data_IF_832052382979
#
_entry.id   IF_832052382979
#
_cell.length_a   1.000
_cell.length_b   1.000
_cell.length_c   1.000
_cell.angle_alpha   90.00
_cell.angle_beta   90.00
_cell.angle_gamma   90.00
#
_symmetry.space_group_name_H-M   'P 1'
#
loop_
_entity.id
_entity.type
_entity.pdbx_description
1 polymer ?
#
# COMPACT_ATOMS: atom_id res chain seq x y z
N UNK A 1 -68.41 -21.02 6.61
CA UNK A 1 -66.98 -20.92 7.22
C UNK A 1 -66.71 -22.23 7.72
N UNK A 2 -65.56 -22.89 7.52
CA UNK A 2 -64.81 -23.68 8.35
C UNK A 2 -65.02 -25.27 8.28
N UNK A 3 -64.62 -25.81 7.54
CA UNK A 3 -64.60 -27.84 6.95
C UNK A 3 -64.16 -28.43 8.61
N UNK A 4 -64.70 -29.58 8.52
CA UNK A 4 -64.88 -30.83 8.64
C UNK A 4 -63.15 -31.51 8.94
N UNK A 5 -62.73 -31.97 9.78
CA UNK A 5 -63.44 -33.37 10.02
C UNK A 5 -62.01 -34.52 10.31
N UNK A 6 -61.59 -35.56 10.89
CA UNK A 6 -60.99 -36.82 11.06
C UNK A 6 -60.65 -37.40 9.80
N UNK A 7 -59.18 -38.13 9.83
CA UNK A 7 -59.32 -39.54 9.86
C UNK A 7 -57.74 -40.16 10.34
N UNK A 8 -58.10 -40.91 10.92
CA UNK A 8 -56.80 -41.95 11.45
C UNK A 8 -56.96 -43.42 10.44
N UNK A 9 -55.50 -43.74 10.38
CA UNK A 9 -55.47 -44.80 9.58
C UNK A 9 -53.67 -45.49 9.49
N UNK A 10 -53.53 -46.63 10.04
CA UNK A 10 -52.75 -47.06 10.72
C UNK A 10 -51.89 -47.66 9.49
N UNK A 11 -50.76 -48.77 10.08
CA UNK A 11 -49.82 -49.42 9.27
C UNK A 11 -48.98 -49.14 8.63
N UNK A 12 -47.37 -49.30 8.38
CA UNK A 12 -46.49 -50.64 8.77
C UNK A 12 -45.32 -50.87 9.38
N UNK A 13 -44.79 -51.73 10.02
CA UNK A 13 -43.15 -52.02 10.63
C UNK A 13 -42.49 -52.71 9.56
N UNK A 14 -41.42 -51.93 9.45
CA UNK A 14 -40.23 -52.48 9.15
C UNK A 14 -38.83 -52.01 9.71
N UNK A 15 -38.28 -52.88 10.85
CA UNK A 15 -37.34 -53.18 11.35
C UNK A 15 -35.81 -53.50 10.73
N UNK A 16 -35.03 -53.27 11.11
CA UNK A 16 -33.73 -53.13 9.56
C UNK A 16 -33.20 -52.74 10.57
N UNK A 17 -32.18 -53.69 11.55
CA UNK A 17 -31.04 -53.62 12.68
C UNK A 17 -30.17 -53.21 11.49
N UNK A 18 -28.85 -52.47 11.90
CA UNK A 18 -27.98 -51.58 11.12
C UNK A 18 -27.09 -51.81 12.50
N UNK A 19 -26.34 -53.03 11.66
CA UNK A 19 -24.95 -53.23 12.04
C UNK A 19 -24.01 -51.97 12.04
N UNK A 20 -23.36 -51.06 13.07
CA UNK A 20 -22.27 -49.91 12.83
C UNK A 20 -21.21 -50.49 11.95
N UNK A 21 -20.61 -49.78 11.55
CA UNK A 21 -19.39 -49.09 11.39
C UNK A 21 -19.04 -48.09 11.19
N UNK A 22 -18.87 -47.34 11.99
CA UNK A 22 -18.33 -46.26 12.54
C UNK A 22 -17.40 -45.90 11.54
N UNK A 23 -17.27 -45.33 10.28
CA UNK A 23 -16.00 -44.81 9.42
C UNK A 23 -15.49 -43.34 10.25
N UNK A 24 -14.79 -43.41 11.42
CA UNK A 24 -14.25 -42.07 11.74
C UNK A 24 -13.66 -41.63 10.47
N UNK A 25 -14.47 -40.29 10.61
CA UNK A 25 -13.59 -39.89 9.62
C UNK A 25 -12.08 -38.93 9.75
N UNK A 26 -11.32 -39.42 9.16
CA UNK A 26 -9.81 -39.05 9.11
C UNK A 26 -9.19 -37.44 9.49
N UNK A 27 -8.95 -37.48 10.47
CA UNK A 27 -8.79 -36.16 11.00
C UNK A 27 -7.63 -35.24 9.91
N UNK A 28 -8.27 -34.01 9.16
CA UNK A 28 -7.78 -33.23 8.55
C UNK A 28 -6.23 -33.07 8.52
N UNK A 29 -5.20 -33.59 7.63
CA UNK A 29 -3.87 -33.61 7.87
C UNK A 29 -3.79 -31.75 8.57
N UNK A 30 -2.27 -31.81 9.06
CA UNK A 30 -2.39 -30.46 9.67
C UNK A 30 -1.60 -29.38 8.59
N UNK A 31 -2.34 -28.08 8.23
CA UNK A 31 -2.34 -27.22 7.49
C UNK A 31 -0.46 -26.81 7.78
N UNK A 32 0.19 -26.93 6.79
CA UNK A 32 1.40 -26.73 6.97
C UNK A 32 1.48 -24.81 7.45
N UNK A 33 2.07 -24.97 8.41
CA UNK A 33 2.43 -23.00 8.93
C UNK A 33 2.87 -22.21 7.49
N UNK A 34 2.73 -21.06 7.69
CA UNK A 34 3.46 -19.81 6.31
C UNK A 34 5.15 -20.26 6.66
N UNK A 35 5.38 -20.60 7.96
CA UNK A 35 6.63 -20.96 8.02
C UNK A 35 7.60 -22.14 6.89
N UNK A 36 6.44 -23.21 7.07
CA UNK A 36 7.00 -24.60 6.47
C UNK A 36 6.43 -24.35 5.00
N UNK A 37 5.73 -23.71 4.62
CA UNK A 37 4.91 -22.95 3.19
C UNK A 37 6.11 -22.42 2.50
N UNK A 38 6.72 -21.50 3.25
CA UNK A 38 7.95 -20.42 3.07
C UNK A 38 9.25 -20.89 2.84
N UNK A 39 9.58 -22.34 3.71
CA UNK A 39 10.71 -22.87 3.57
C UNK A 39 10.85 -23.86 2.24
N UNK A 40 9.59 -24.51 2.09
CA UNK A 40 9.28 -25.14 0.67
C UNK A 40 8.83 -24.49 -0.33
N UNK A 41 8.80 -23.07 -0.41
CA UNK A 41 8.76 -22.52 -1.60
C UNK A 41 10.21 -21.90 -1.75
N UNK A 42 11.04 -22.21 -1.53
CA UNK A 42 12.28 -21.28 -0.96
C UNK A 42 12.97 -22.32 -1.81
N UNK A 43 13.14 -24.10 -1.10
CA UNK A 43 13.67 -25.22 -1.65
C UNK A 43 13.50 -25.57 -3.56
N UNK A 44 12.20 -24.82 -3.98
CA UNK A 44 11.74 -25.24 -5.34
C UNK A 44 12.42 -23.88 -5.91
N UNK A 45 13.06 -23.79 -6.39
CA UNK A 45 13.58 -22.56 -7.05
C UNK A 45 13.96 -23.28 -8.73
N UNK A 46 13.03 -23.45 -9.25
CA UNK A 46 13.10 -23.59 -10.83
C UNK A 46 12.23 -23.08 -11.55
N UNK A 47 11.16 -22.19 -12.32
CA UNK A 47 10.46 -22.14 -13.08
C UNK A 47 9.15 -22.57 -12.60
N UNK A 48 7.88 -21.88 -11.51
CA UNK A 48 7.00 -21.67 -11.50
C UNK A 48 6.70 -20.46 -12.43
N UNK A 49 5.29 -20.43 -12.87
CA UNK A 49 4.30 -19.63 -13.72
C UNK A 49 2.99 -18.90 -12.95
N UNK A 50 3.10 -18.10 -13.34
CA UNK A 50 3.01 -16.84 -12.04
C UNK A 50 1.52 -16.54 -12.09
N UNK A 51 0.59 -17.34 -12.23
CA UNK A 51 -0.58 -16.88 -11.79
C UNK A 51 -1.34 -16.79 -10.31
N UNK A 52 -0.09 -17.64 -9.45
CA UNK A 52 -0.79 -18.01 -8.04
C UNK A 52 0.10 -18.11 -6.69
N UNK A 53 1.13 -16.90 -7.27
CA UNK A 53 2.55 -16.95 -6.03
C UNK A 53 1.50 -15.69 -5.13
N UNK A 54 1.74 -16.15 -4.09
CA UNK A 54 1.49 -15.18 -2.73
C UNK A 54 2.27 -14.31 -2.56
N UNK A 55 3.67 -14.35 -3.55
CA UNK A 55 4.53 -12.94 -3.35
C UNK A 55 5.25 -12.75 -4.65
N UNK A 56 5.38 -12.11 -5.52
CA UNK A 56 5.59 -11.27 -6.47
C UNK A 56 7.29 -10.65 -6.54
N UNK A 57 7.40 -10.68 -5.05
CA UNK A 57 8.93 -9.97 -5.21
C UNK A 57 9.80 -11.47 -4.68
N UNK A 58 11.24 -11.08 -4.72
CA UNK A 58 11.97 -12.48 -4.08
C UNK A 58 11.88 -12.34 -2.59
N UNK A 59 11.40 -13.72 -2.28
CA UNK A 59 11.38 -13.32 -0.81
C UNK A 59 12.47 -14.72 -0.47
N UNK A 60 13.29 -13.91 0.34
CA UNK A 60 14.85 -14.14 1.22
C UNK A 60 14.22 -13.91 2.86
N UNK A 61 14.40 -15.38 3.68
CA UNK A 61 13.91 -15.45 4.71
C UNK A 61 15.60 -15.49 5.08
N UNK A 62 16.24 -14.89 5.83
CA UNK A 62 17.27 -14.81 7.16
C UNK A 62 17.58 -14.00 8.58
N UNK A 63 18.50 -14.07 8.97
CA UNK A 63 18.57 -12.75 10.52
C UNK A 63 18.06 -11.98 10.57
N UNK A 64 18.35 -11.09 9.68
CA UNK A 64 17.88 -9.71 9.50
C UNK A 64 16.57 -9.39 9.56
N UNK A 65 16.03 -10.08 8.48
CA UNK A 65 14.31 -10.25 8.00
C UNK A 65 13.43 -10.56 9.38
N UNK A 66 14.52 -11.40 10.11
CA UNK A 66 13.72 -12.19 11.77
C UNK A 66 13.90 -11.16 12.02
N UNK A 67 14.52 -10.61 12.63
CA UNK A 67 15.22 -9.68 13.47
C UNK A 67 14.12 -8.26 13.11
N UNK A 68 13.89 -7.78 12.40
CA UNK A 68 12.76 -6.88 11.49
C UNK A 68 11.50 -7.32 11.91
N UNK A 69 10.77 -8.62 11.53
CA UNK A 69 9.80 -9.31 11.93
C UNK A 69 9.78 -9.04 13.71
N UNK A 70 10.11 -9.76 14.36
CA UNK A 70 10.72 -9.25 15.86
C UNK A 70 10.20 -7.65 15.95
N UNK A 71 11.12 -6.63 15.56
CA UNK A 71 11.27 -5.20 16.02
C UNK A 71 10.02 -5.18 15.14
N UNK A 72 8.48 -5.42 14.27
CA UNK A 72 7.99 -4.95 14.35
C UNK A 72 6.60 -5.50 15.32
N UNK A 73 6.87 -6.71 15.67
CA UNK A 73 6.05 -7.50 16.78
C UNK A 73 6.71 -6.82 18.01
N UNK A 74 7.48 -6.24 18.57
CA UNK A 74 7.88 -5.87 19.88
C UNK A 74 6.75 -4.50 20.11
N UNK A 75 6.92 -4.54 21.64
CA UNK A 75 6.13 -3.39 22.24
C UNK A 75 6.19 -2.13 21.86
N UNK A 76 7.08 -1.77 21.34
CA UNK A 76 7.14 -0.35 20.24
C UNK A 76 7.23 -0.40 19.07
N UNK A 77 7.31 -0.86 18.61
CA UNK A 77 6.82 -1.77 17.32
C UNK A 77 5.53 -2.16 16.57
N UNK A 78 4.88 -2.52 17.05
CA UNK A 78 3.94 -3.32 17.30
C UNK A 78 2.51 -2.02 16.86
N UNK A 79 2.56 -1.12 17.77
CA UNK A 79 1.70 0.04 18.13
C UNK A 79 1.67 1.16 16.34
N UNK A 80 3.07 1.22 15.87
CA UNK A 80 2.59 2.24 15.21
C UNK A 80 3.00 1.45 13.67
N UNK A 81 3.29 0.27 13.47
CA UNK A 81 2.89 -0.97 12.19
C UNK A 81 1.62 -1.28 12.56
N UNK A 82 0.66 -1.48 13.56
CA UNK A 82 -0.61 -1.65 13.33
C UNK A 82 -1.34 -0.53 12.66
N UNK A 83 -1.00 0.81 12.75
CA UNK A 83 -1.46 1.92 11.89
C UNK A 83 -1.18 1.66 10.26
N UNK A 84 0.04 1.25 10.34
CA UNK A 84 0.40 1.06 8.61
C UNK A 84 -0.30 0.24 8.03
N UNK A 85 -0.30 -1.14 8.84
CA UNK A 85 -1.18 -2.56 8.48
C UNK A 85 -2.52 -2.01 8.08
N UNK A 86 -3.28 -0.97 8.93
CA UNK A 86 -4.55 -0.51 8.93
C UNK A 86 -4.53 0.60 7.70
N UNK A 87 -3.90 1.56 7.83
CA UNK A 87 -3.78 2.49 6.39
C UNK A 87 -3.45 1.53 4.99
N UNK A 88 -3.26 0.30 5.11
CA UNK A 88 -2.45 0.12 3.54
C UNK A 88 -4.12 -0.56 3.19
N UNK A 89 -4.88 -1.03 4.25
CA UNK A 89 -6.14 -1.76 3.49
C UNK A 89 -6.69 -0.02 2.63
N UNK A 90 -6.71 1.10 2.60
CA UNK A 90 -7.17 2.21 2.30
C UNK A 90 -6.12 2.53 0.72
N UNK A 91 -4.70 2.30 0.95
CA UNK A 91 -4.24 2.87 -0.23
C UNK A 91 -3.66 1.82 -1.10
N UNK A 92 -3.10 0.78 -0.50
CA UNK A 92 -2.60 -0.17 -1.22
C UNK A 92 -3.26 -0.87 -2.16
N UNK A 93 -4.59 -1.12 -2.33
CA UNK A 93 -5.14 -1.42 -3.66
C UNK A 93 -4.90 -0.30 -5.05
N UNK A 94 -5.12 1.06 -4.80
CA UNK A 94 -4.80 1.52 -5.79
C UNK A 94 -3.41 1.73 -6.07
N UNK A 95 -2.63 1.64 -5.24
CA UNK A 95 -0.87 1.60 -5.81
C UNK A 95 -0.55 0.29 -6.24
N UNK A 96 -1.54 -0.96 -6.11
CA UNK A 96 -0.91 -2.06 -6.59
C UNK A 96 -1.85 -1.96 -8.39
N UNK A 97 -3.11 -1.71 -8.34
CA UNK A 97 -3.86 -1.30 -9.72
C UNK A 97 -2.79 -0.99 -10.45
N UNK A 98 -2.29 0.26 -9.98
CA UNK A 98 -1.20 1.38 -10.84
C UNK A 98 -0.03 0.56 -11.62
N UNK A 99 0.45 -0.35 -10.42
CA UNK A 99 1.93 -1.41 -10.17
C UNK A 99 1.47 -2.30 -11.75
N UNK A 100 0.08 -2.92 -11.18
CA UNK A 100 -0.08 -4.36 -12.55
C UNK A 100 0.02 -3.45 -13.93
N UNK A 101 -1.04 -1.92 -13.62
CA UNK A 101 -1.15 -1.36 -15.22
C UNK A 101 0.04 -1.65 -15.75
N UNK A 102 1.21 -1.53 -14.83
CA UNK A 102 2.29 -0.36 -15.65
C UNK A 102 3.63 -2.42 -16.14
N UNK A 103 2.91 -3.76 -15.44
CA UNK A 103 3.33 -4.36 -15.60
C UNK A 103 4.76 -5.06 -14.32
N UNK A 104 4.21 -3.82 -13.26
CA UNK A 104 5.18 -4.22 -12.29
C UNK A 104 4.91 -5.06 -10.87
N UNK A 105 6.03 -5.60 -10.44
CA UNK A 105 5.64 -6.43 -9.15
C UNK A 105 4.57 -5.63 -8.30
N UNK A 106 3.35 -6.41 -7.77
CA UNK A 106 2.37 -5.46 -6.83
C UNK A 106 2.80 -5.33 -5.33
N UNK A 107 3.74 -6.20 -4.82
CA UNK A 107 4.80 -6.20 -3.70
C UNK A 107 5.81 -5.15 -3.47
N UNK A 108 6.15 -4.41 -4.75
CA UNK A 108 6.46 -3.15 -4.61
C UNK A 108 5.72 -2.19 -3.81
N UNK A 109 4.92 -2.00 -3.75
CA UNK A 109 3.89 -1.41 -2.66
C UNK A 109 4.63 -1.67 -1.43
N UNK A 110 4.74 -2.29 -1.11
CA UNK A 110 5.41 -2.40 0.66
C UNK A 110 6.66 -1.46 1.00
N UNK A 111 7.17 -0.66 -0.67
CA UNK A 111 7.95 0.15 -0.16
C UNK A 111 7.74 1.60 0.26
N UNK A 112 6.43 1.61 0.45
CA UNK A 112 5.62 2.72 0.65
C UNK A 112 5.38 2.68 1.79
N UNK A 113 4.78 1.52 2.76
CA UNK A 113 4.68 1.31 3.81
C UNK A 113 5.82 1.31 4.61
N UNK A 114 7.17 1.56 4.34
CA UNK A 114 8.17 1.55 4.96
C UNK A 114 8.93 2.83 5.01
N UNK A 115 8.47 3.53 3.59
CA UNK A 115 8.94 4.62 3.25
C UNK A 115 8.02 5.82 4.10
N UNK A 116 6.88 5.62 4.44
CA UNK A 116 5.77 6.40 5.23
C UNK A 116 4.86 5.90 5.60
N UNK A 117 4.62 4.45 5.93
CA UNK A 117 3.42 4.18 6.36
C UNK A 117 2.18 4.61 5.62
N UNK A 118 2.50 4.81 4.84
CA UNK A 118 1.08 5.26 3.58
C UNK A 118 0.91 6.58 3.97
N UNK A 119 1.62 7.61 4.95
CA UNK A 119 1.50 8.69 4.81
C UNK A 119 1.11 9.94 3.43
N UNK A 120 0.61 10.68 3.83
CA UNK A 120 0.50 11.57 1.90
C UNK A 120 1.59 12.81 2.79
N UNK A 121 1.52 13.09 4.08
CA UNK A 121 2.03 14.07 4.33
C UNK A 121 3.82 14.07 5.48
N UNK A 122 4.19 12.73 5.10
CA UNK A 122 5.17 12.22 5.42
C UNK A 122 6.25 13.41 5.21
N UNK A 123 7.08 13.65 5.88
CA UNK A 123 8.69 14.02 5.32
C UNK A 123 9.81 13.52 6.84
N UNK A 124 10.92 13.52 5.27
CA UNK A 124 12.06 12.77 6.23
C UNK A 124 13.24 14.00 6.80
N UNK A 125 13.73 13.60 7.54
CA UNK A 125 15.07 14.59 8.34
C UNK A 125 15.71 15.27 7.07
N UNK A 126 15.96 14.23 5.47
CA UNK A 126 16.45 14.48 4.07
C UNK A 126 15.24 15.44 3.52
N UNK A 127 14.21 15.83 3.60
CA UNK A 127 13.35 16.71 2.65
C UNK A 127 12.95 15.90 1.66
N UNK A 128 12.87 14.39 1.72
CA UNK A 128 12.36 13.35 1.19
C UNK A 128 10.90 13.15 1.54
N UNK A 129 9.40 13.48 0.73
CA UNK A 129 8.02 13.78 1.22
C UNK A 129 7.53 13.02 0.29
N UNK A 130 6.51 12.54 1.43
CA UNK A 130 5.03 12.61 0.67
C UNK A 130 4.88 10.85 0.66
N UNK A 131 4.15 9.86 0.21
CA UNK A 131 4.03 8.38 0.29
C UNK A 131 5.26 7.77 -0.29
N UNK A 132 5.93 7.93 -1.50
CA UNK A 132 6.84 7.70 -1.67
C UNK A 132 8.35 8.02 -1.36
N UNK A 133 8.23 8.86 -0.28
CA UNK A 133 9.61 9.83 0.27
C UNK A 133 10.31 10.10 -1.23
N UNK A 134 10.02 10.78 -1.66
CA UNK A 134 10.81 11.32 -3.08
C UNK A 134 11.69 12.87 -2.92
N UNK A 135 13.04 12.28 -2.72
CA UNK A 135 13.50 14.11 -3.00
C UNK A 135 13.27 14.55 -4.07
N UNK A 136 13.30 16.33 -3.70
CA UNK A 136 13.17 16.98 -4.90
C UNK A 136 13.65 16.62 -6.30
N UNK A 137 14.62 16.69 -6.53
CA UNK A 137 15.40 16.40 -7.41
C UNK A 137 15.10 15.26 -8.00
N UNK A 138 14.83 13.91 -7.27
CA UNK A 138 14.25 13.07 -8.75
C UNK A 138 12.88 13.09 -8.48
N UNK A 139 12.06 13.67 -7.21
CA UNK A 139 10.64 14.12 -7.93
C UNK A 139 10.78 14.88 -9.19
N UNK A 140 11.55 15.77 -9.50
CA UNK A 140 11.11 16.40 -10.32
C UNK A 140 11.64 16.13 -11.19
N UNK A 141 12.87 14.90 -11.64
CA UNK A 141 13.20 14.63 -12.63
C UNK A 141 12.33 13.22 -13.13
N UNK A 142 11.26 12.73 -12.38
CA UNK A 142 10.08 12.20 -12.90
C UNK A 142 8.91 12.76 -12.57
N UNK A 143 9.00 14.23 -12.92
CA UNK A 143 7.75 14.86 -13.36
C UNK A 143 7.12 15.31 -11.93
N UNK A 144 7.24 15.28 -10.89
CA UNK A 144 6.49 15.76 -10.14
C UNK A 144 6.62 17.51 -9.33
N UNK A 145 5.95 18.25 -9.50
CA UNK A 145 5.67 19.51 -9.57
C UNK A 145 5.84 19.96 -7.80
N UNK A 146 6.74 21.23 -7.72
CA UNK A 146 6.76 21.43 -6.44
C UNK A 146 6.73 23.16 -6.80
N UNK A 147 5.87 24.13 -5.95
CA UNK A 147 5.83 25.88 -5.94
C UNK A 147 5.54 26.06 -4.73
N UNK A 148 5.49 27.30 -4.92
CA UNK A 148 4.98 27.65 -2.95
C UNK A 148 3.71 26.83 -2.49
N UNK A 149 3.02 26.70 -3.47
CA UNK A 149 1.57 26.24 -2.69
C UNK A 149 0.99 24.62 -2.94
N UNK A 150 1.97 24.26 -3.89
CA UNK A 150 1.61 22.51 -4.42
C UNK A 150 2.89 22.29 -4.15
N UNK A 151 2.58 20.69 -3.56
CA UNK A 151 3.78 19.63 -3.68
C UNK A 151 3.43 18.43 -4.27
N UNK A 152 3.29 17.77 -5.34
CA UNK A 152 3.01 16.81 -5.76
C UNK A 152 3.76 15.37 -5.77
N UNK A 153 4.68 15.63 -4.97
CA UNK A 153 5.64 14.37 -4.29
C UNK A 153 4.59 14.27 -2.97
N UNK A 154 3.26 14.96 -2.37
CA UNK A 154 2.18 14.18 -1.53
C UNK A 154 1.11 13.83 -2.11
N UNK A 155 0.98 13.86 -3.49
CA UNK A 155 0.00 13.41 -4.10
C UNK A 155 0.22 11.87 -4.82
N UNK A 156 -0.76 11.05 -3.78
CA UNK A 156 -0.79 9.64 -4.08
C UNK A 156 -0.43 9.40 -5.37
N UNK A 157 -1.35 9.79 -6.31
CA UNK A 157 -1.59 9.06 -7.96
C UNK A 157 -0.37 9.41 -8.49
N UNK A 158 0.20 11.00 -8.54
CA UNK A 158 1.44 11.58 -9.19
C UNK A 158 2.90 10.80 -8.75
N UNK A 159 2.85 10.89 -7.73
CA UNK A 159 3.99 10.30 -6.68
C UNK A 159 4.25 8.76 -6.97
N UNK A 160 2.86 8.00 -7.34
CA UNK A 160 2.88 6.58 -7.19
C UNK A 160 3.02 6.25 -9.11
N UNK A 161 2.93 6.85 -10.05
CA UNK A 161 2.94 6.93 -11.29
C UNK A 161 4.68 7.70 -11.61
N UNK A 162 5.16 8.46 -10.89
CA UNK A 162 6.75 8.81 -10.80
C UNK A 162 7.51 7.51 -10.56
N UNK A 163 7.29 6.87 -9.27
CA UNK A 163 7.72 5.71 -8.60
C UNK A 163 7.94 4.74 -9.07
N UNK A 164 6.62 4.00 -10.34
CA UNK A 164 6.25 3.38 -11.39
C UNK A 164 7.85 3.51 -12.22
N UNK A 165 7.74 4.30 -12.68
CA UNK A 165 8.86 5.05 -13.71
C UNK A 165 10.54 4.89 -13.17
N UNK A 166 10.39 5.38 -12.34
CA UNK A 166 12.00 5.13 -11.38
C UNK A 166 12.44 3.79 -11.19
N UNK A 167 10.80 3.04 -10.84
CA UNK A 167 11.56 1.35 -10.14
C UNK A 167 11.81 1.22 -12.06
N UNK A 168 10.97 1.10 -12.52
CA UNK A 168 11.51 0.46 -13.93
C UNK A 168 13.07 0.78 -14.34
N UNK A 169 13.26 2.12 -14.30
CA UNK A 169 14.52 2.55 -14.62
C UNK A 169 15.49 1.43 -13.87
N UNK A 170 15.60 1.76 -12.93
CA UNK A 170 16.22 0.86 -11.57
C UNK A 170 16.63 -0.18 -12.06
N UNK A 171 15.11 -1.15 -12.66
CA UNK A 171 15.53 -2.53 -12.81
C UNK A 171 15.53 -2.84 -13.65
N UNK A 172 16.05 -1.71 -14.99
CA UNK A 172 16.75 -2.22 -16.34
C UNK A 172 18.05 -1.64 -16.10
N UNK A 173 18.56 -0.94 -15.29
CA UNK A 173 20.01 -0.68 -15.16
C UNK A 173 20.33 -1.83 -13.86
N UNK A 174 19.81 -2.43 -13.41
CA UNK A 174 20.23 -3.43 -12.16
C UNK A 174 20.00 -4.69 -12.28
N UNK A 175 18.64 -5.12 -13.08
CA UNK A 175 18.23 -6.24 -13.40
C UNK A 175 17.73 -7.10 -12.18
N UNK A 176 17.37 -6.57 -10.70
CA UNK A 176 17.50 -7.52 -9.28
C UNK A 176 16.37 -6.60 -8.99
N UNK A 177 15.80 -6.58 -7.66
CA UNK A 177 14.64 -6.24 -7.11
C UNK A 177 15.38 -5.70 -6.02
N UNK A 178 16.04 -6.63 -5.40
CA UNK A 178 16.58 -5.89 -3.89
C UNK A 178 17.84 -5.01 -4.21
N UNK A 179 18.45 -5.18 -5.55
CA UNK A 179 19.61 -3.64 -5.95
C UNK A 179 18.46 -2.78 -6.14
N UNK A 180 17.12 -2.96 -6.74
CA UNK A 180 16.01 -1.52 -6.73
C UNK A 180 15.80 -0.89 -5.59
N UNK A 181 15.73 -1.45 -4.79
CA UNK A 181 14.92 -0.99 -3.34
C UNK A 181 16.47 -0.84 -2.44
N UNK A 182 17.73 -1.54 -2.93
CA UNK A 182 19.18 -0.61 -2.20
C UNK A 182 18.85 0.78 -2.76
N UNK A 183 18.86 0.92 -4.51
CA UNK A 183 19.21 1.75 -5.03
C UNK A 183 18.51 2.92 -4.40
N UNK A 184 17.32 2.82 -4.48
CA UNK A 184 16.02 3.24 -4.13
C UNK A 184 16.25 4.52 -3.07
N UNK A 185 17.10 3.64 -1.85
CA UNK A 185 16.98 4.05 -0.40
C UNK A 185 18.61 4.94 -0.76
N UNK A 186 19.14 4.35 -1.23
CA UNK A 186 20.97 4.98 -1.43
C UNK A 186 21.41 5.92 -2.28
N UNK A 187 20.42 5.94 -3.13
CA UNK A 187 20.84 6.50 -4.73
C UNK A 187 21.53 5.71 -5.87
N UNK A 188 21.34 5.78 -7.17
CA UNK A 188 21.40 4.75 -8.34
C UNK A 188 23.40 5.15 -8.01
N UNK A 189 23.70 6.03 -7.88
CA UNK A 189 25.18 6.19 -8.26
C UNK A 189 26.01 5.80 -7.67
N UNK A 190 25.11 5.50 -6.06
CA UNK A 190 26.31 5.19 -5.17
C UNK A 190 26.33 3.63 -4.85
N UNK A 191 24.86 3.32 -5.28
CA UNK A 191 25.05 1.70 -5.58
C UNK A 191 25.86 1.27 -6.81
N UNK A 192 25.80 1.81 -7.97
CA UNK A 192 26.68 1.71 -8.84
C UNK A 192 28.17 1.71 -8.83
N UNK A 193 28.73 2.50 -7.85
CA UNK A 193 29.80 2.65 -7.42
C UNK A 193 30.31 1.71 -6.43
N UNK A 194 29.86 0.99 -5.49
CA UNK A 194 29.66 0.05 -4.56
C UNK A 194 29.61 -1.39 -5.44
N UNK A 195 28.81 -1.58 -6.43
CA UNK A 195 29.04 -2.92 -7.49
C UNK A 195 30.12 -3.05 -8.07
N UNK A 196 31.05 -1.85 -8.77
CA UNK A 196 32.37 -1.53 -9.49
C UNK A 196 33.04 -1.84 -8.50
N UNK A 197 32.99 -1.58 -7.25
CA UNK A 197 34.24 -1.47 -6.25
C UNK A 197 34.43 -2.83 -6.04
N UNK A 198 33.18 -3.71 -5.44
CA UNK A 198 33.46 -5.09 -5.02
C UNK A 198 33.25 -6.27 -6.12
N UNK A 199 32.52 -5.97 -7.45
CA UNK A 199 32.63 -6.66 -8.36
C UNK A 199 31.32 -7.71 -8.23
N UNK A 200 30.56 -7.32 -8.14
CA UNK A 200 29.37 -8.15 -7.62
C UNK A 200 27.78 -7.06 -7.82
N UNK A 201 27.24 -8.06 -8.30
CA UNK A 201 25.78 -7.83 -8.94
C UNK A 201 24.52 -8.22 -7.27
N UNK A 202 25.26 -8.88 -6.24
CA UNK A 202 24.85 -9.81 -5.56
C UNK A 202 23.97 -8.55 -4.28
N UNK A 203 22.83 -8.16 -3.98
CA UNK A 203 23.11 -7.58 -2.90
C UNK A 203 23.37 -8.33 -1.51
N UNK A 204 23.11 -9.43 -1.19
CA UNK A 204 23.22 -9.79 -0.06
C UNK A 204 25.05 -10.33 0.30
N UNK A 205 25.55 -10.71 -0.99
CA UNK A 205 27.05 -10.49 -0.78
C UNK A 205 27.64 -9.00 -0.42
N UNK A 206 27.01 -7.88 -1.30
CA UNK A 206 27.27 -6.59 -0.70
C UNK A 206 27.01 -6.30 0.85
N UNK A 207 26.09 -6.79 1.16
CA UNK A 207 25.56 -6.89 2.69
C UNK A 207 27.10 -7.73 3.40
N UNK A 208 27.33 -8.95 3.23
CA UNK A 208 27.90 -9.83 4.19
C UNK A 208 29.30 -9.24 3.65
N UNK A 209 29.97 -8.15 2.51
CA UNK A 209 31.01 -7.26 2.44
C UNK A 209 30.99 -6.18 3.02
N UNK A 210 30.16 -6.00 4.13
CA UNK A 210 29.54 -4.28 4.38
C UNK A 210 29.93 -3.25 4.11
N UNK A 211 29.09 -3.72 2.52
CA UNK A 211 29.60 -2.73 1.28
C UNK A 211 28.91 -1.42 1.21
N UNK A 212 27.78 -1.47 1.71
CA UNK A 212 26.65 -0.67 1.82
C UNK A 212 26.32 -0.16 3.43
N UNK A 213 25.92 1.26 3.31
CA UNK A 213 25.49 2.04 3.92
C UNK A 213 24.71 1.41 5.48
N UNK A 214 24.72 1.40 6.41
CA UNK A 214 23.99 0.76 7.59
C UNK A 214 22.46 0.57 7.06
N UNK A 215 22.18 2.15 6.84
CA UNK A 215 20.40 1.92 6.41
C UNK A 215 19.73 1.28 5.28
N UNK A 216 20.87 1.05 4.37
CA UNK A 216 20.60 0.00 3.06
C UNK A 216 20.66 -1.11 3.13
N UNK A 217 21.45 -1.45 3.85
CA UNK A 217 21.56 -3.14 4.64
C UNK A 217 20.24 -3.26 5.51
N UNK A 218 19.81 -2.45 6.18
CA UNK A 218 18.41 -2.80 6.99
C UNK A 218 17.36 -2.89 5.94
N UNK A 219 17.04 -1.80 4.75
CA UNK A 219 15.94 -1.42 4.20
C UNK A 219 15.58 -2.64 3.48
N UNK A 220 15.76 -3.29 2.53
CA UNK A 220 15.55 -4.29 1.80
C UNK A 220 14.88 -5.42 2.96
N UNK A 221 15.78 -6.01 4.28
CA UNK A 221 15.04 -6.89 5.47
C UNK A 221 13.53 -5.98 6.20
N UNK A 222 13.80 -4.74 5.70
CA UNK A 222 12.43 -4.00 6.29
C UNK A 222 11.37 -4.38 5.54
N UNK A 223 11.39 -4.04 3.96
CA UNK A 223 10.07 -4.38 3.24
C UNK A 223 9.72 -5.90 3.41
N UNK A 224 11.14 -6.29 3.05
CA UNK A 224 10.21 -8.14 3.11
C UNK A 224 9.66 -8.87 4.77
N UNK A 225 10.32 -8.07 5.61
CA UNK A 225 9.68 -8.47 7.16
C UNK A 225 7.79 -7.71 6.88
N UNK A 226 7.44 -6.23 6.60
CA UNK A 226 6.63 -5.79 6.19
C UNK A 226 5.74 -6.67 5.87
N UNK A 227 5.79 -6.82 4.47
CA UNK A 227 5.62 -7.77 3.51
C UNK A 227 5.42 -9.29 4.29
N UNK A 228 6.09 -10.11 4.64
CA UNK A 228 5.48 -11.75 5.15
C UNK A 228 4.32 -10.94 6.36
N UNK A 229 4.23 -9.67 7.23
CA UNK A 229 3.67 -10.21 8.37
C UNK A 229 2.09 -8.79 7.35
N UNK A 230 2.10 -8.45 6.57
CA UNK A 230 0.79 -7.77 6.21
C UNK A 230 0.33 -8.77 5.06
N UNK A 231 0.75 -9.96 4.52
CA UNK A 231 0.43 -10.75 3.69
C UNK A 231 -0.36 -11.93 4.65
N UNK A 232 -0.37 -11.98 6.39
CA UNK A 232 -0.59 -12.84 6.92
C UNK A 232 -0.73 -12.09 8.27
N UNK A 233 -1.28 -11.05 7.94
CA UNK A 233 -1.48 -10.27 10.08
C UNK A 233 -1.65 -11.39 11.43
N UNK A 234 -3.08 -11.85 11.24
CA UNK A 234 -3.08 -12.76 12.49
C UNK A 234 -2.04 -13.68 12.81
N UNK A 235 -1.21 -14.59 11.94
CA UNK A 235 0.24 -15.42 12.24
C UNK A 235 1.06 -14.94 12.55
N UNK A 236 1.38 -13.55 12.90
CA UNK A 236 2.06 -12.74 13.44
C UNK A 236 1.72 -11.34 14.31
N UNK A 237 0.86 -12.07 15.06
CA UNK A 237 -0.43 -11.35 16.00
C UNK A 237 -0.92 -10.44 15.77
N UNK A 238 -0.87 -9.60 14.60
CA UNK A 238 -1.60 -8.43 14.73
C UNK A 238 -3.24 -8.81 14.40
N UNK A 239 -3.67 -9.18 15.46
CA UNK A 239 -5.28 -9.37 15.09
C UNK A 239 -6.38 -8.70 15.15
N UNK A 240 -7.16 -8.26 15.20
CA UNK A 240 -8.39 -7.24 15.16
C UNK A 240 -8.10 -5.83 14.81
N UNK A 241 -7.38 -6.17 13.13
CA UNK A 241 -6.99 -4.75 12.17
C UNK A 241 -8.65 -3.98 11.98
N UNK A 242 -8.32 -2.92 12.43
CA UNK A 242 -9.68 -1.67 12.34
C UNK A 242 -9.29 -2.02 10.24
N UNK A 243 -10.43 -1.99 9.19
CA UNK A 243 -10.27 -1.91 8.20
C UNK A 243 -10.51 -0.79 7.34
N UNK A 244 -9.58 0.27 6.91
CA UNK A 244 -10.13 1.64 6.54
C UNK A 244 -10.60 1.18 4.80
N UNK A 245 -11.60 1.82 4.52
CA UNK A 245 -12.27 1.88 2.87
C UNK A 245 -11.19 2.05 2.38
N UNK A 246 -11.18 1.35 0.97
CA UNK A 246 -10.35 1.83 0.04
C UNK A 246 -10.51 3.22 -0.50
N UNK A 247 -9.59 4.24 -1.26
CA UNK A 247 -9.35 5.30 -1.62
C UNK A 247 -10.53 5.42 -2.67
N UNK A 248 -11.46 6.07 -2.32
CA UNK A 248 -12.04 6.36 -3.61
C UNK A 248 -12.57 8.31 -3.52
N UNK A 249 -12.60 8.53 -4.57
CA UNK A 249 -12.80 10.00 -4.67
C UNK A 249 -13.39 10.55 -6.05
N UNK A 250 -14.13 11.24 -6.16
CA UNK A 250 -14.05 12.21 -8.08
C UNK A 250 -13.22 12.70 -7.74
N UNK A 251 -12.79 13.38 -9.19
CA UNK A 251 -12.32 14.79 -9.27
C UNK A 251 -12.62 15.58 -10.06
N UNK A 252 -12.72 16.82 -9.69
CA UNK A 252 -13.42 18.14 -9.91
C UNK A 252 -12.33 19.65 -10.04
N UNK A 253 -13.08 19.96 -11.53
CA UNK A 253 -12.31 21.51 -11.53
C UNK A 253 -13.02 22.63 -10.88
N UNK A 254 -12.39 23.17 -9.80
CA UNK A 254 -12.82 24.65 -9.27
C UNK A 254 -11.50 25.54 -9.75
N UNK A 255 -12.38 27.22 -9.28
CA UNK A 255 -11.84 28.00 -9.70
C UNK A 255 -10.43 28.25 -8.54
N UNK A 256 -9.44 29.26 -9.47
CA UNK A 256 -8.66 29.72 -7.88
C UNK A 256 -9.52 30.73 -6.29
N UNK A 257 -8.73 30.64 -5.82
CA UNK A 257 -9.57 31.11 -4.44
C UNK A 257 -9.96 29.77 -3.70
N UNK A 258 -10.22 28.44 -4.24
CA UNK A 258 -11.16 27.63 -3.16
C UNK A 258 -10.13 27.71 -2.08
N UNK A 259 -10.92 27.88 -0.92
CA UNK A 259 -10.08 27.34 0.49
C UNK A 259 -10.79 25.65 0.80
N UNK A 260 -10.02 24.78 0.97
CA UNK A 260 -10.70 23.17 1.38
C UNK A 260 -10.93 23.11 2.62
N UNK A 261 -10.90 24.14 3.62
CA UNK A 261 -11.88 24.26 4.90
C UNK A 261 -13.09 24.85 4.55
N UNK A 262 -13.48 25.85 4.20
CA UNK A 262 -14.21 26.23 3.74
C UNK A 262 -15.22 25.15 3.02
N UNK A 263 -14.75 24.54 1.93
CA UNK A 263 -15.41 23.54 0.69
C UNK A 263 -15.43 22.01 1.64
N UNK A 264 -14.95 21.94 2.70
CA UNK A 264 -14.84 20.79 3.68
C UNK A 264 -16.44 21.07 4.24
N UNK A 265 -16.33 22.28 5.13
CA UNK A 265 -17.41 22.60 5.64
C UNK A 265 -19.26 22.32 5.24
N UNK A 266 -19.06 23.00 3.33
CA UNK A 266 -20.19 23.21 2.69
C UNK A 266 -20.50 21.64 2.06
N UNK A 267 -19.40 20.98 2.50
CA UNK A 267 -19.49 19.20 1.69
C UNK A 267 -20.36 18.29 3.04
N UNK A 268 -19.92 19.04 4.15
CA UNK A 268 -20.59 18.55 5.50
C UNK A 268 -19.73 17.01 5.42
N UNK A 269 -18.17 17.24 5.07
CA UNK A 269 -17.25 16.67 5.57
C UNK A 269 -16.13 16.79 6.37
N UNK A 270 -15.07 16.17 7.07
CA UNK A 270 -13.84 16.72 8.29
C UNK A 270 -13.07 17.17 7.05
N UNK A 271 -12.47 18.35 7.62
CA UNK A 271 -11.42 19.28 6.79
C UNK A 271 -10.08 18.29 6.49
N UNK A 272 -10.02 17.40 7.74
CA UNK A 272 -8.55 16.87 7.52
C UNK A 272 -8.92 15.79 6.19
N UNK A 273 -10.02 15.37 6.12
CA UNK A 273 -10.55 14.29 5.13
C UNK A 273 -10.53 14.96 3.73
N UNK A 274 -10.72 15.93 3.81
CA UNK A 274 -10.46 16.66 2.17
C UNK A 274 -9.34 17.14 2.01
N UNK A 275 -8.49 17.61 2.92
CA UNK A 275 -7.35 17.82 3.26
C UNK A 275 -6.30 16.48 2.71
N UNK A 276 -7.07 15.77 2.94
CA UNK A 276 -5.75 14.25 3.15
C UNK A 276 -6.37 13.59 2.04
N UNK A 277 -7.62 14.08 0.71
CA UNK A 277 -7.68 13.82 -0.55
C UNK A 277 -6.85 14.77 -1.11
N UNK A 278 -6.04 15.86 -0.84
CA UNK A 278 -5.49 16.85 -1.73
C UNK A 278 -4.38 17.14 -1.20
N UNK A 279 -3.76 16.08 -0.57
CA UNK A 279 -2.29 16.24 0.26
C UNK A 279 -1.48 16.80 -0.31
N UNK A 280 -1.18 17.49 -1.82
CA UNK A 280 -0.72 17.95 -2.67
C UNK A 280 -0.64 20.19 -2.61
N UNK A 281 -1.90 19.83 -2.27
CA UNK A 281 -2.31 21.58 -1.64
C UNK A 281 -1.50 21.42 -0.31
N UNK A 282 -0.68 22.46 -0.29
CA UNK A 282 0.77 22.22 1.00
C UNK A 282 -0.37 23.43 1.82
N UNK A 283 -0.72 24.22 1.36
CA UNK A 283 -1.38 25.49 2.28
C UNK A 283 -2.84 25.22 2.59
N UNK A 284 -3.48 24.05 1.68
CA UNK A 284 -4.92 23.97 1.95
C UNK A 284 -6.17 24.85 1.41
N UNK A 285 -5.14 25.66 0.14
CA UNK A 285 -6.34 26.48 -0.77
C UNK A 285 -5.05 26.41 -2.32
N UNK A 286 -6.37 26.57 -2.92
CA UNK A 286 -5.60 27.11 -4.40
C UNK A 286 -5.74 28.87 -4.97
N UNK A 287 -4.05 29.23 -4.76
CA UNK A 287 -3.99 30.80 -4.80
C UNK A 287 -4.97 31.28 -6.18
N UNK A 288 -5.46 32.53 -5.87
CA UNK A 288 -6.10 33.39 -6.74
C UNK A 288 -6.11 33.29 -8.06
N UNK A 289 -4.49 33.40 -8.11
CA UNK A 289 -4.11 33.80 -9.70
C UNK A 289 -3.84 32.69 -10.16
N UNK A 290 -4.17 31.30 -9.72
CA UNK A 290 -3.88 30.63 -10.54
C UNK A 290 -5.80 30.13 -11.20
N UNK A 291 -5.97 29.99 -12.62
CA UNK A 291 -7.17 30.05 -13.40
C UNK A 291 -8.24 28.83 -12.25
N UNK A 292 -7.66 27.80 -12.75
CA UNK A 292 -8.45 26.80 -12.46
C UNK A 292 -7.60 25.50 -11.70
N UNK A 293 -7.94 24.56 -10.97
CA UNK A 293 -7.21 23.50 -10.40
C UNK A 293 -8.23 22.17 -10.31
N UNK A 294 -7.51 20.96 -10.72
CA UNK A 294 -8.62 19.68 -10.51
C UNK A 294 -7.61 19.51 -8.41
N UNK A 295 -9.25 18.89 -8.21
CA UNK A 295 -9.17 18.64 -6.80
C UNK A 295 -9.94 17.09 -6.90
N UNK A 296 -9.61 16.46 -5.93
CA UNK A 296 -10.68 15.01 -4.79
C UNK A 296 -11.22 15.52 -4.02
N UNK A 297 -12.43 14.96 -4.71
CA UNK A 297 -13.59 14.89 -3.42
C UNK A 297 -14.44 13.86 -3.60
N UNK A 298 -15.02 13.91 -1.91
CA UNK A 298 -16.04 12.26 -1.55
C UNK A 298 -16.51 11.60 -2.72
N UNK A 299 -16.49 10.75 -3.50
CA UNK A 299 -17.20 9.92 -4.51
C UNK A 299 -18.83 10.76 -3.91
N UNK A 300 -19.54 10.68 -4.64
CA UNK A 300 -20.75 11.17 -5.08
C UNK A 300 -21.13 12.90 -4.19
N UNK A 301 -19.66 14.11 -4.26
CA UNK A 301 -19.96 15.50 -3.83
C UNK A 301 -19.59 16.36 -5.42
N UNK A 302 -19.54 15.98 -6.35
CA UNK A 302 -19.02 16.27 -6.96
C UNK A 302 -20.20 17.84 -7.90
N UNK A 303 -21.55 17.18 -7.82
CA UNK A 303 -22.50 17.84 -7.73
C UNK A 303 -22.51 19.18 -7.03
N UNK A 304 -22.60 18.66 -5.59
CA UNK A 304 -22.64 19.99 -4.09
C UNK A 304 -20.83 21.08 -4.69
N UNK A 305 -19.75 20.42 -4.97
CA UNK A 305 -18.58 21.16 -5.60
C UNK A 305 -19.13 22.09 -6.86
N UNK A 306 -20.13 21.34 -7.74
CA UNK A 306 -20.29 22.65 -8.82
C UNK A 306 -21.23 23.92 -8.26
N UNK A 307 -22.13 23.59 -7.23
CA UNK A 307 -22.96 24.57 -6.81
C UNK A 307 -22.57 25.66 -5.60
N UNK A 308 -21.48 24.62 -5.16
CA UNK A 308 -20.25 25.65 -4.37
C UNK A 308 -19.95 27.01 -5.46
N UNK A 309 -18.84 26.22 -6.43
CA UNK A 309 -18.43 27.10 -7.23
C UNK A 309 -18.83 28.50 -8.27
N UNK A 310 -20.29 27.87 -8.34
CA UNK A 310 -21.34 28.62 -8.66
C UNK A 310 -21.59 30.14 -8.07
N UNK A 311 -21.69 29.82 -6.94
CA UNK A 311 -22.36 30.87 -5.93
C UNK A 311 -21.15 31.84 -5.44
N UNK A 312 -19.70 31.00 -5.78
CA UNK A 312 -18.80 31.70 -5.16
C UNK A 312 -17.86 32.19 -6.41
N UNK A 313 -18.07 32.41 -7.65
CA UNK A 313 -17.90 32.78 -8.92
C UNK A 313 -18.84 33.84 -9.20
N UNK A 314 -20.15 33.74 -8.10
CA UNK A 314 -21.21 34.79 -8.00
C UNK A 314 -21.01 35.89 -7.42
N UNK A 315 -20.13 35.78 -6.31
CA UNK A 315 -20.02 36.40 -5.12
C UNK A 315 -18.66 37.51 -5.49
N UNK A 316 -17.75 36.44 -5.80
CA UNK A 316 -16.61 37.79 -6.13
C UNK A 316 -16.99 38.77 -7.56
N UNK A 317 -17.79 38.10 -8.93
CA UNK A 317 -18.29 39.31 -9.48
C UNK A 317 -19.16 40.53 -9.35
N UNK A 318 -19.19 40.68 -7.53
CA UNK A 318 -19.98 41.27 -6.99
C UNK A 318 -19.36 42.23 -5.73
N UNK A 319 -18.23 42.04 -6.08
CA UNK A 319 -17.31 42.82 -4.81
C UNK A 319 -15.89 43.42 -6.25
#
# INVERSE_FOLDING_TARGET
>A
MSTWVAVLLSTFIIQFAQAGTSVTPAAPAPALTLKEKLKALTSRSTHVQSDNLIFDLPVTYNKKVSKWIAHYQGARGSKWFREWLQRSYKYMPFIQAELKKAGLPLDLAYMVMIESGFAPNAISHADAVGPWQFIEATGTRYGLSKTWWLDERRDLKKSTLAAIRYLKDLHQEFGSWYLVAASYNMGENGLRNRIKKYGTKDYWTLIKLNALPVETQEYVPKILAAMLIAKAPNLYGFRDLEKMDPLEYEIVLVPGGTDLDALADHLSVTRKSLKDLNAELYLGYIPRQVEKHFIRVPKGAGQLVSSYVHQFSRKVALE
#
